data_IF_315964330944
#
_entry.id   IF_315964330944
#
_cell.length_a   1.000
_cell.length_b   1.000
_cell.length_c   1.000
_cell.angle_alpha   90.00
_cell.angle_beta   90.00
_cell.angle_gamma   90.00
#
_symmetry.space_group_name_H-M   'P 1'
#
loop_
_entity.id
_entity.type
_entity.pdbx_description
1 polymer ?
#
# COMPACT_ATOMS: atom_id res chain seq x y z
N UNK A 1 -1.05 -28.33 12.28
CA UNK A 1 -1.37 -28.45 10.58
C UNK A 1 -2.04 -28.30 10.35
N UNK A 2 -3.10 -29.61 10.81
CA UNK A 2 -4.55 -30.16 10.03
C UNK A 2 -6.03 -29.19 10.06
N UNK A 3 -5.63 -27.93 10.67
CA UNK A 3 -6.18 -26.98 10.36
C UNK A 3 -6.17 -26.38 9.76
N UNK A 4 -5.29 -25.89 8.76
CA UNK A 4 -4.59 -25.30 7.74
C UNK A 4 -5.25 -25.46 6.02
N UNK A 5 -6.31 -25.11 6.00
CA UNK A 5 -7.27 -25.16 4.76
C UNK A 5 -6.89 -24.24 3.49
N UNK A 6 -5.84 -23.60 3.36
CA UNK A 6 -5.40 -22.52 2.20
C UNK A 6 -4.04 -21.18 2.59
N UNK A 7 -3.46 -21.13 1.69
CA UNK A 7 -2.83 -19.65 2.16
C UNK A 7 -3.26 -18.40 1.43
N UNK A 8 -2.91 -17.63 2.19
CA UNK A 8 -3.11 -16.09 2.15
C UNK A 8 -1.53 -15.39 1.60
N UNK A 9 -1.69 -14.96 0.31
CA UNK A 9 -0.30 -14.27 -0.04
C UNK A 9 0.12 -12.79 -0.10
N UNK A 10 0.56 -12.13 0.61
CA UNK A 10 0.71 -10.88 -0.31
C UNK A 10 2.61 -10.61 -0.62
N UNK A 11 2.65 -10.75 -1.78
CA UNK A 11 4.06 -10.53 -2.51
C UNK A 11 4.40 -9.17 -3.34
N UNK A 12 4.96 -8.43 -2.29
CA UNK A 12 6.00 -7.26 -2.36
C UNK A 12 6.90 -7.08 -3.36
N UNK A 13 7.09 -5.87 -4.12
CA UNK A 13 8.20 -5.72 -4.73
C UNK A 13 9.27 -5.92 -3.60
N UNK A 14 9.81 -6.21 -2.11
CA UNK A 14 10.68 -6.38 -1.83
C UNK A 14 10.39 -7.40 -0.37
N UNK A 15 9.54 -8.16 -0.37
CA UNK A 15 9.14 -9.11 0.68
C UNK A 15 7.89 -9.83 0.46
N UNK A 16 8.18 -11.09 0.44
CA UNK A 16 6.97 -12.01 0.78
C UNK A 16 6.37 -12.31 1.83
N UNK A 17 5.18 -11.85 1.98
CA UNK A 17 4.30 -12.59 3.34
C UNK A 17 3.14 -13.19 3.31
N UNK A 18 2.95 -14.38 3.94
CA UNK A 18 2.07 -15.66 4.10
C UNK A 18 1.12 -15.67 5.13
N UNK A 19 0.04 -15.98 5.31
CA UNK A 19 -0.56 -16.11 6.15
C UNK A 19 -1.42 -17.61 6.05
N UNK A 20 -1.07 -18.40 6.91
CA UNK A 20 -1.84 -19.72 6.68
C UNK A 20 -3.54 -19.95 7.17
N UNK A 21 -4.26 -20.30 6.47
CA UNK A 21 -5.57 -20.11 6.79
C UNK A 21 -6.78 -20.95 7.09
N UNK A 22 -7.42 -20.82 8.16
CA UNK A 22 -8.22 -21.83 8.35
C UNK A 22 -9.23 -21.45 7.18
N UNK A 23 -10.60 -22.33 7.32
CA UNK A 23 -11.57 -22.21 6.43
C UNK A 23 -12.27 -20.88 6.82
N UNK A 24 -12.63 -20.88 8.21
CA UNK A 24 -13.22 -19.65 8.17
C UNK A 24 -12.70 -18.33 8.79
N UNK A 25 -11.38 -18.29 7.67
CA UNK A 25 -10.93 -16.89 7.59
C UNK A 25 -9.56 -16.51 8.23
N UNK A 26 -9.86 -17.49 9.96
CA UNK A 26 -8.84 -16.97 10.34
C UNK A 26 -7.30 -17.19 10.30
N UNK A 27 -6.45 -16.32 10.78
CA UNK A 27 -5.02 -16.83 10.80
C UNK A 27 -4.45 -17.91 11.28
N UNK A 28 -3.74 -18.94 11.30
CA UNK A 28 -3.44 -19.70 12.25
C UNK A 28 -1.73 -19.36 12.32
N UNK A 29 -1.18 -19.10 11.44
CA UNK A 29 0.05 -18.44 11.49
C UNK A 29 0.62 -17.32 10.51
N UNK A 30 1.75 -16.35 10.73
CA UNK A 30 2.03 -15.60 9.65
C UNK A 30 3.41 -16.00 9.50
N UNK A 31 3.82 -16.37 7.79
CA UNK A 31 4.98 -16.55 7.73
C UNK A 31 5.54 -14.95 6.64
N UNK A 32 7.05 -14.82 6.69
CA UNK A 32 7.52 -13.74 6.10
C UNK A 32 8.99 -14.27 5.29
N UNK A 33 9.40 -13.46 4.23
CA UNK A 33 10.69 -13.41 3.83
C UNK A 33 11.31 -12.19 2.94
N UNK A 34 12.51 -12.18 2.61
CA UNK A 34 13.31 -11.13 1.89
C UNK A 34 13.09 -11.25 0.45
N UNK A 35 12.33 -12.60 0.05
CA UNK A 35 12.13 -13.03 -1.47
C UNK A 35 11.03 -11.87 -2.08
N UNK A 36 11.28 -10.61 -2.45
CA UNK A 36 10.21 -10.08 -3.39
C UNK A 36 10.39 -10.23 -4.39
N UNK A 37 9.26 -9.50 -5.51
CA UNK A 37 9.73 -9.60 -6.75
C UNK A 37 11.10 -8.85 -7.74
N UNK A 38 11.53 -7.85 -6.59
CA UNK A 38 12.65 -7.23 -7.41
C UNK A 38 14.26 -8.15 -7.29
N UNK A 39 13.87 -9.06 -6.36
CA UNK A 39 15.26 -10.09 -6.28
C UNK A 39 14.85 -11.07 -6.70
N UNK A 40 13.80 -11.54 -7.88
CA UNK A 40 13.53 -12.66 -8.41
C UNK A 40 13.45 -13.01 -9.49
N UNK A 41 13.20 -13.88 -10.42
CA UNK A 41 13.55 -13.99 -11.97
C UNK A 41 11.47 -15.01 -11.59
N UNK A 42 10.89 -14.74 -13.13
CA UNK A 42 9.53 -15.91 -12.94
C UNK A 42 9.71 -17.04 -12.77
N UNK A 43 10.84 -17.99 -12.73
CA UNK A 43 10.89 -19.23 -12.06
C UNK A 43 11.50 -19.30 -10.42
N UNK A 44 11.89 -18.17 -10.65
CA UNK A 44 12.21 -18.34 -8.67
C UNK A 44 10.76 -17.80 -7.48
N UNK A 45 9.72 -17.92 -7.76
CA UNK A 45 8.87 -17.59 -7.41
C UNK A 45 8.08 -18.85 -6.81
N UNK A 46 8.15 -20.11 -7.39
CA UNK A 46 7.55 -21.58 -7.00
C UNK A 46 8.40 -21.86 -5.97
N UNK A 47 9.94 -21.53 -6.12
CA UNK A 47 10.94 -22.37 -4.99
C UNK A 47 11.00 -21.39 -3.72
N UNK A 48 10.69 -20.12 -3.88
CA UNK A 48 10.38 -19.21 -3.00
C UNK A 48 9.31 -19.19 -1.77
N UNK A 49 8.21 -19.88 -2.43
CA UNK A 49 6.92 -19.92 -1.99
C UNK A 49 6.99 -21.61 -1.16
N UNK A 50 7.83 -22.13 -2.08
CA UNK A 50 7.79 -23.70 -1.51
C UNK A 50 8.66 -23.66 -0.10
N UNK A 51 9.86 -22.70 0.07
CA UNK A 51 10.96 -22.55 0.97
C UNK A 51 10.04 -21.97 2.36
N UNK A 52 9.18 -20.99 2.17
CA UNK A 52 8.39 -20.64 2.94
C UNK A 52 7.94 -21.40 3.35
N UNK A 53 6.61 -22.21 3.15
CA UNK A 53 5.61 -23.08 3.39
C UNK A 53 5.33 -24.40 2.88
N UNK A 54 6.95 -25.11 2.73
CA UNK A 54 6.70 -26.88 2.34
C UNK A 54 5.97 -27.10 3.23
N UNK A 55 6.02 -27.45 4.56
CA UNK A 55 5.12 -28.28 5.33
C UNK A 55 3.91 -28.25 5.46
N UNK A 56 2.81 -26.97 4.89
CA UNK A 56 1.87 -27.33 4.72
C UNK A 56 1.23 -27.02 2.72
N UNK A 57 1.94 -27.04 2.25
CA UNK A 57 1.77 -27.49 0.58
C UNK A 57 1.89 -29.02 0.31
N UNK A 58 0.82 -29.09 -0.65
CA UNK A 58 -0.27 -28.70 -1.30
C UNK A 58 -1.35 -28.20 -0.85
N UNK A 59 -1.41 -26.94 -0.86
CA UNK A 59 -2.81 -25.82 -0.09
C UNK A 59 -3.12 -24.93 -1.54
N UNK A 60 -4.29 -24.93 -1.26
CA UNK A 60 -4.85 -23.30 -2.34
C UNK A 60 -4.30 -22.07 -1.76
N UNK A 61 -3.82 -21.64 -2.80
CA UNK A 61 -2.93 -20.32 -2.37
C UNK A 61 -3.53 -19.15 -3.15
N UNK A 62 -3.54 -18.05 -2.74
CA UNK A 62 -4.15 -16.86 -3.35
C UNK A 62 -3.44 -15.76 -2.99
N UNK A 63 -2.91 -15.01 -3.86
CA UNK A 63 -2.51 -14.17 -3.72
C UNK A 63 -2.77 -12.69 -4.72
N UNK A 64 -2.12 -11.57 -3.77
CA UNK A 64 -1.85 -10.69 -4.08
C UNK A 64 -0.73 -9.47 -4.24
N UNK A 65 -0.86 -8.86 -5.11
CA UNK A 65 0.45 -7.76 -5.21
C UNK A 65 1.39 -8.19 -6.60
N UNK A 66 2.61 -8.09 -6.37
CA UNK A 66 3.74 -7.88 -7.88
C UNK A 66 3.76 -9.21 -7.89
N UNK A 67 3.41 -10.21 -7.14
CA UNK A 67 3.57 -11.33 -8.24
C UNK A 67 2.36 -11.29 -9.49
N UNK A 68 1.80 -10.93 -9.74
CA UNK A 68 0.69 -10.09 -10.62
C UNK A 68 0.91 -9.50 -11.92
N UNK A 69 2.44 -8.83 -11.86
CA UNK A 69 3.05 -8.25 -12.56
C UNK A 69 3.69 -8.37 -13.70
N UNK A 70 3.67 -7.75 -14.77
CA UNK A 70 4.28 -8.30 -16.29
C UNK A 70 5.84 -8.82 -15.71
N UNK A 71 6.92 -8.75 -14.50
CA UNK A 71 7.81 -9.11 -14.06
C UNK A 71 7.50 -10.42 -12.70
N UNK A 72 6.67 -10.59 -12.68
CA UNK A 72 5.65 -11.48 -11.73
C UNK A 72 5.81 -12.99 -12.02
N UNK A 73 5.21 -13.87 -11.42
CA UNK A 73 4.73 -14.87 -11.60
C UNK A 73 3.95 -15.42 -12.29
N UNK A 74 3.01 -14.64 -12.57
CA UNK A 74 2.14 -15.28 -14.05
C UNK A 74 1.29 -13.75 -14.36
N UNK A 75 1.73 -12.75 -15.30
CA UNK A 75 0.90 -11.76 -15.09
C UNK A 75 -0.80 -11.65 -15.30
N UNK A 76 -0.91 -11.07 -14.46
CA UNK A 76 -2.67 -10.58 -13.85
C UNK A 76 -3.12 -9.45 -14.91
N UNK A 77 -3.98 -9.55 -15.48
CA UNK A 77 -4.40 -8.28 -15.97
C UNK A 77 -4.68 -7.16 -15.00
N UNK A 78 -5.10 -6.09 -15.50
CA UNK A 78 -5.78 -4.86 -15.09
C UNK A 78 -7.13 -4.72 -15.24
N UNK A 79 -8.19 -4.69 -14.05
CA UNK A 79 -9.84 -4.43 -13.98
C UNK A 79 -9.67 -2.73 -14.18
N UNK A 80 -10.11 -2.28 -15.12
CA UNK A 80 -10.86 -0.61 -15.37
C UNK A 80 -11.62 -0.26 -14.31
N UNK A 81 -11.25 1.30 -14.08
CA UNK A 81 -12.56 1.69 -13.09
C UNK A 81 -13.68 2.66 -14.07
N UNK A 82 -14.39 2.78 -13.31
CA UNK A 82 -15.20 2.61 -12.53
C UNK A 82 -15.21 0.59 -12.04
N UNK A 83 -14.87 0.35 -10.84
CA UNK A 83 -14.76 -1.23 -10.70
C UNK A 83 -15.35 -2.22 -9.30
N UNK A 84 -15.56 -2.73 -9.10
CA UNK A 84 -15.62 -3.22 -7.54
C UNK A 84 -13.37 -3.45 -7.30
N UNK A 85 -13.67 -3.82 -5.98
CA UNK A 85 -12.09 -4.16 -5.61
C UNK A 85 -11.52 -5.17 -6.39
N UNK A 86 -11.91 -5.97 -6.60
CA UNK A 86 -12.07 -7.54 -6.80
C UNK A 86 -12.79 -8.11 -8.36
N UNK A 87 -12.08 -8.64 -9.39
CA UNK A 87 -13.03 -9.06 -10.36
C UNK A 87 -12.84 -10.36 -10.53
N UNK A 88 -12.64 -11.24 -10.43
CA UNK A 88 -13.31 -12.97 -10.52
C UNK A 88 -12.87 -13.71 -12.00
N UNK A 89 -13.35 -12.72 -12.87
CA UNK A 89 -12.99 -13.12 -13.90
C UNK A 89 -10.96 -12.48 -14.79
N UNK A 90 -11.09 -11.68 -13.77
CA UNK A 90 -9.71 -11.76 -13.95
C UNK A 90 -8.13 -12.48 -12.89
N UNK A 91 -8.54 -13.15 -12.58
CA UNK A 91 -7.93 -13.88 -11.74
C UNK A 91 -6.58 -15.18 -12.20
N UNK A 92 -6.25 -15.09 -12.41
CA UNK A 92 -5.09 -15.80 -12.98
C UNK A 92 -4.38 -17.15 -11.95
N UNK A 93 -4.27 -18.15 -13.10
CA UNK A 93 -3.81 -19.37 -12.02
C UNK A 93 -2.07 -19.37 -12.41
N UNK A 94 -1.37 -19.46 -11.50
CA UNK A 94 0.03 -19.73 -12.14
C UNK A 94 0.45 -20.56 -12.72
N UNK A 95 0.82 -20.90 -13.47
CA UNK A 95 1.94 -22.05 -14.13
C UNK A 95 3.06 -22.66 -12.89
N UNK A 96 2.76 -23.77 -12.18
CA UNK A 96 3.37 -24.52 -11.12
C UNK A 96 4.27 -25.66 -11.84
N UNK A 97 5.34 -26.14 -11.19
CA UNK A 97 6.24 -27.41 -12.13
C UNK A 97 5.66 -28.54 -11.03
N UNK A 98 4.93 -28.45 -10.05
CA UNK A 98 4.77 -29.61 -8.79
C UNK A 98 2.71 -29.05 -9.44
N UNK A 99 2.06 -30.16 -10.48
CA UNK A 99 0.71 -30.13 -10.83
C UNK A 99 -0.62 -30.35 -9.39
N UNK A 100 -0.09 -30.28 -9.13
CA UNK A 100 -1.22 -30.37 -7.50
C UNK A 100 -1.16 -29.03 -6.81
N UNK A 101 -0.09 -28.13 -6.69
CA UNK A 101 -0.15 -26.93 -6.72
C UNK A 101 -0.62 -26.02 -6.90
N UNK A 102 -2.10 -25.59 -6.22
CA UNK A 102 -2.61 -24.49 -7.28
C UNK A 102 -2.55 -22.79 -6.54
N UNK A 103 -1.70 -21.91 -7.35
CA UNK A 103 -2.01 -20.85 -7.11
C UNK A 103 -2.78 -19.51 -7.88
N UNK A 104 -3.28 -18.73 -7.38
CA UNK A 104 -4.48 -18.29 -8.21
C UNK A 104 -4.15 -16.43 -7.28
N UNK A 105 -3.44 -15.81 -8.83
CA UNK A 105 -3.41 -14.09 -8.69
C UNK A 105 -4.27 -13.32 -9.08
N UNK A 106 -4.84 -12.55 -7.73
CA UNK A 106 -5.42 -11.57 -7.84
C UNK A 106 -4.80 -10.31 -9.46
N UNK A 107 -6.11 -9.66 -9.94
CA UNK A 107 -5.84 -8.46 -10.65
C UNK A 107 -5.43 -7.28 -10.28
N UNK A 108 -4.78 -6.53 -10.29
CA UNK A 108 -4.99 -5.13 -10.41
C UNK A 108 -5.63 -4.17 -10.63
N UNK A 109 -5.45 -2.81 -10.39
CA UNK A 109 -6.90 -1.71 -10.80
C UNK A 109 -5.69 -0.72 -12.01
N UNK A 110 -6.37 -0.65 -12.95
CA UNK A 110 -5.93 0.73 -13.78
C UNK A 110 -7.01 1.63 -14.16
N UNK A 111 -7.06 3.19 -14.29
CA UNK A 111 -7.37 4.18 -14.62
C UNK A 111 -6.66 4.77 -16.23
N UNK A 112 -7.57 5.43 -17.12
CA UNK A 112 -7.00 5.88 -18.98
C UNK A 112 -6.62 7.20 -18.45
N UNK A 113 -7.50 7.57 -17.74
CA UNK A 113 -7.44 9.27 -17.99
C UNK A 113 -7.66 9.89 -16.43
N UNK A 114 -7.21 10.48 -15.45
CA UNK A 114 -5.30 10.59 -16.00
C UNK A 114 -4.89 8.84 -15.93
N UNK A 115 -3.78 8.49 -16.81
CA UNK A 115 -3.15 7.27 -16.58
C UNK A 115 -3.19 7.19 -14.96
N UNK A 116 -3.20 6.00 -14.25
CA UNK A 116 -3.03 5.38 -13.14
C UNK A 116 -3.03 3.99 -13.16
N UNK A 117 -2.70 3.27 -11.76
CA UNK A 117 -2.66 2.18 -11.88
C UNK A 117 -1.87 1.45 -10.56
N UNK A 118 -2.56 0.89 -9.98
CA UNK A 118 -2.65 0.32 -8.56
C UNK A 118 -2.57 -1.35 -8.39
N UNK A 119 -1.44 -2.26 -7.78
CA UNK A 119 -0.99 -3.72 -7.48
C UNK A 119 -1.06 -4.23 -5.88
N UNK A 120 -2.01 -4.55 -5.55
CA UNK A 120 -2.08 -5.27 -4.03
C UNK A 120 -2.86 -3.85 -3.34
N UNK A 121 -2.92 -2.79 -3.53
CA UNK A 121 -3.85 -1.37 -2.98
C UNK A 121 -5.31 -1.73 -2.91
N UNK A 122 -5.79 -2.78 -4.09
CA UNK A 122 -6.88 -2.77 -4.85
C UNK A 122 -7.62 -4.48 -3.20
N UNK A 123 -6.78 -4.94 -2.96
CA UNK A 123 -6.92 -6.13 -2.26
C UNK A 123 -6.87 -5.54 -0.06
N UNK A 124 -6.07 -4.55 -0.11
CA UNK A 124 -6.15 -3.79 0.89
C UNK A 124 -7.90 -3.02 1.12
N UNK A 125 -8.46 -2.40 -0.27
CA UNK A 125 -9.62 -1.62 -0.16
C UNK A 125 -10.70 -2.71 0.00
N UNK A 126 -10.61 -3.84 -0.82
CA UNK A 126 -11.57 -4.92 -0.29
C UNK A 126 -11.56 -5.37 0.84
N UNK A 127 -10.78 -5.59 1.20
CA UNK A 127 -10.49 -5.36 3.24
C UNK A 127 -11.55 -4.39 3.89
N UNK A 128 -10.76 -3.41 3.34
CA UNK A 128 -11.98 -2.32 4.31
C UNK A 128 -13.08 -2.54 4.28
N UNK A 129 -13.68 -2.13 2.76
CA UNK A 129 -15.01 -2.48 2.25
C UNK A 129 -16.05 -3.50 3.09
N UNK A 130 -15.13 -4.70 3.09
CA UNK A 130 -15.73 -6.21 4.00
C UNK A 130 -16.38 -5.49 5.14
N UNK A 131 -15.42 -4.69 5.59
CA UNK A 131 -15.89 -4.48 7.22
C UNK A 131 -16.65 -3.60 7.53
N UNK A 132 -16.72 -2.35 6.13
CA UNK A 132 -17.51 -1.13 6.08
C UNK A 132 -18.13 -1.07 4.93
N UNK A 133 -19.16 -1.74 4.31
CA UNK A 133 -20.27 -1.77 3.27
C UNK A 133 -20.57 -0.86 3.20
N UNK A 134 -21.10 -0.19 3.86
CA UNK A 134 -21.37 1.19 3.84
C UNK A 134 -20.63 2.66 3.81
N UNK A 135 -19.73 2.51 3.49
CA UNK A 135 -18.37 3.30 3.34
C UNK A 135 -18.50 4.23 1.97
N UNK A 136 -18.65 5.22 1.85
CA UNK A 136 -18.76 6.19 1.16
C UNK A 136 -18.09 7.12 1.35
N UNK A 137 -16.55 7.54 0.26
CA UNK A 137 -15.55 8.70 0.56
C UNK A 137 -14.59 8.38 0.06
N UNK A 138 -13.05 8.69 0.44
CA UNK A 138 -11.67 8.16 -0.06
C UNK A 138 -10.93 7.40 0.82
N UNK A 139 -10.54 6.66 0.35
CA UNK A 139 -9.63 5.96 0.97
C UNK A 139 -8.19 6.32 0.66
N UNK A 140 -7.02 6.67 1.53
CA UNK A 140 -5.66 6.93 1.30
C UNK A 140 -5.03 6.25 1.80
N UNK A 141 -4.22 5.56 1.22
CA UNK A 141 -2.99 4.48 0.94
C UNK A 141 -1.55 5.11 1.21
N UNK A 142 -1.24 5.78 1.98
CA UNK A 142 0.24 5.58 2.43
C UNK A 142 1.39 5.03 2.02
N UNK A 143 2.55 5.19 1.10
CA UNK A 143 3.28 4.27 1.14
C UNK A 143 4.67 4.58 0.15
N UNK A 144 5.25 4.02 -0.26
CA UNK A 144 6.16 4.40 -1.15
C UNK A 144 5.35 5.01 -2.68
N UNK A 145 4.51 4.74 -2.53
CA UNK A 145 3.36 5.77 -3.74
C UNK A 145 1.88 5.45 -2.86
N UNK A 146 1.39 6.81 -2.42
CA UNK A 146 0.37 6.86 -2.12
C UNK A 146 -0.75 6.80 -2.79
N UNK A 147 -2.13 6.06 -2.50
CA UNK A 147 -3.16 6.66 -3.08
C UNK A 147 -4.30 6.85 -2.91
N UNK A 148 -4.65 7.77 -3.35
CA UNK A 148 -6.11 8.42 -3.21
C UNK A 148 -7.12 8.10 -4.22
N UNK A 149 -7.92 7.07 -3.41
CA UNK A 149 -9.31 6.38 -3.80
C UNK A 149 -10.34 6.67 -3.84
N UNK A 150 -11.16 7.14 -4.61
CA UNK A 150 -12.72 7.50 -4.12
C UNK A 150 -13.22 6.21 -4.31
N UNK A 151 -14.03 5.54 -3.49
CA UNK A 151 -15.07 4.96 -3.23
C UNK A 151 -16.70 5.42 -3.22
N UNK A 152 -17.57 4.47 -4.05
CA UNK A 152 -18.76 5.05 -3.93
C UNK A 152 -19.80 4.06 -3.97
N UNK A 153 -21.09 3.20 -3.72
CA UNK A 153 -21.35 1.99 -3.92
C UNK A 153 -20.51 0.66 -3.26
N UNK A 154 -19.15 0.55 -2.71
CA UNK A 154 -18.76 -0.55 -2.84
C UNK A 154 -17.69 -0.50 -3.93
N UNK A 155 -17.72 0.41 -5.13
CA UNK A 155 -16.79 0.73 -6.63
C UNK A 155 -15.58 2.14 -5.78
N UNK A 156 -14.48 0.98 -6.77
CA UNK A 156 -13.67 2.44 -6.95
C UNK A 156 -13.86 2.97 -8.11
N UNK A 157 -14.28 4.29 -8.15
CA UNK A 157 -14.28 5.29 -8.43
C UNK A 157 -13.37 5.72 -9.54
N UNK A 158 -12.54 6.20 -8.92
CA UNK A 158 -10.87 6.80 -9.58
C UNK A 158 -10.17 6.76 -8.56
N UNK A 159 -8.87 7.05 -8.83
CA UNK A 159 -7.80 7.45 -7.79
C UNK A 159 -6.51 8.37 -8.90
N UNK A 160 -5.78 8.43 -8.29
CA UNK A 160 -4.71 9.16 -8.25
C UNK A 160 -3.42 8.52 -7.43
N UNK A 161 -2.32 8.34 -7.49
CA UNK A 161 -1.00 8.12 -6.76
C UNK A 161 -0.27 9.16 -6.72
N UNK A 162 0.51 9.37 -5.68
CA UNK A 162 1.48 10.50 -4.88
C UNK A 162 2.91 9.40 -5.03
N UNK A 163 3.97 9.82 -5.78
CA UNK A 163 5.29 9.30 -5.23
C UNK A 163 5.97 9.78 -3.86
N UNK A 164 5.26 10.15 -3.05
CA UNK A 164 5.61 11.02 -2.02
C UNK A 164 6.45 9.75 -0.88
N UNK A 165 6.50 8.82 -0.96
CA UNK A 165 7.17 8.06 -0.12
C UNK A 165 8.51 7.75 -0.83
N UNK A 166 8.86 7.64 -2.52
CA UNK A 166 9.71 7.25 -3.12
C UNK A 166 10.80 8.47 -3.14
N UNK A 167 9.90 9.66 -3.44
CA UNK A 167 10.52 11.08 -3.09
C UNK A 167 11.57 11.39 -1.69
N UNK A 168 10.85 10.97 -1.00
CA UNK A 168 11.39 10.38 0.34
C UNK A 168 12.82 9.85 0.82
N UNK A 169 12.51 9.32 0.48
CA UNK A 169 13.49 7.78 0.10
C UNK A 169 14.56 8.56 -0.20
N UNK A 170 14.43 8.95 -2.08
CA UNK A 170 15.34 9.42 -2.76
C UNK A 170 16.18 10.41 -2.07
N UNK A 171 15.46 11.61 -1.90
CA UNK A 171 16.30 13.03 -1.17
C UNK A 171 16.95 12.29 0.20
N UNK A 172 16.43 11.58 0.65
CA UNK A 172 17.30 11.71 2.35
C UNK A 172 18.40 10.94 1.97
N UNK A 173 18.63 9.88 1.36
CA UNK A 173 19.30 8.79 1.13
C UNK A 173 20.26 8.84 -0.62
N UNK A 174 19.64 9.62 -0.94
CA UNK A 174 20.83 9.60 -2.26
C UNK A 174 21.39 11.16 -2.76
N UNK A 175 20.44 12.25 -2.97
CA UNK A 175 20.37 13.93 -2.63
C UNK A 175 21.50 14.04 -1.95
N UNK A 176 21.59 15.91 -1.68
CA UNK A 176 22.87 16.47 -0.75
C UNK A 176 22.01 16.59 0.34
N UNK A 177 20.44 16.31 0.47
CA UNK A 177 19.76 16.15 2.07
C UNK A 177 20.45 15.71 3.30
N UNK A 178 20.68 13.80 2.59
CA UNK A 178 21.34 13.28 3.17
C UNK A 178 22.72 13.70 4.29
N UNK A 179 22.96 14.66 3.95
CA UNK A 179 23.97 14.75 5.24
C UNK A 179 23.11 16.05 6.06
N UNK A 180 22.11 15.77 6.42
CA UNK A 180 21.29 16.47 7.59
C UNK A 180 20.19 16.08 7.57
N UNK A 181 19.56 14.56 7.47
CA UNK A 181 18.92 13.40 7.70
C UNK A 181 19.46 12.78 9.21
N UNK A 182 18.50 12.89 10.40
CA UNK A 182 18.34 12.47 11.41
C UNK A 182 17.56 11.19 12.04
N UNK A 183 17.39 10.26 12.41
CA UNK A 183 16.42 9.37 12.56
C UNK A 183 15.22 9.70 13.57
N UNK A 184 15.49 10.50 14.62
CA UNK A 184 14.48 10.93 15.28
C UNK A 184 13.01 11.52 14.63
N UNK A 185 12.24 11.91 15.54
CA UNK A 185 10.80 12.72 15.13
C UNK A 185 10.66 13.83 15.97
N UNK A 186 10.54 14.40 15.26
CA UNK A 186 10.02 15.99 15.73
C UNK A 186 8.54 16.41 15.03
N UNK A 187 7.46 16.29 15.71
CA UNK A 187 5.75 16.20 15.58
C UNK A 187 5.57 17.81 15.32
N UNK A 188 6.20 18.82 15.65
CA UNK A 188 6.27 19.96 15.41
C UNK A 188 6.56 20.79 14.05
N UNK A 189 7.88 20.34 14.08
CA UNK A 189 8.49 20.50 13.08
C UNK A 189 7.89 20.03 11.58
N UNK A 190 7.33 18.73 11.90
CA UNK A 190 6.67 17.61 10.81
C UNK A 190 5.19 19.06 10.49
N UNK A 191 4.56 19.23 10.90
CA UNK A 191 3.33 20.20 10.80
C UNK A 191 3.38 21.23 10.67
N UNK A 192 4.51 22.28 10.73
CA UNK A 192 4.94 23.48 10.24
C UNK A 192 5.19 23.80 8.96
N UNK A 193 5.31 22.57 8.36
CA UNK A 193 6.24 21.87 7.21
C UNK A 193 4.78 21.86 6.20
N UNK A 194 4.25 20.98 6.81
CA UNK A 194 3.15 20.70 6.25
C UNK A 194 2.09 21.36 6.06
N UNK A 195 2.03 22.36 7.29
CA UNK A 195 1.24 23.98 6.48
C UNK A 195 1.99 24.90 5.50
N UNK A 196 3.11 25.06 5.60
CA UNK A 196 4.32 26.09 4.82
C UNK A 196 3.82 25.03 3.24
N UNK A 197 4.00 23.64 3.10
CA UNK A 197 3.62 23.12 1.57
C UNK A 197 2.19 23.34 0.97
N UNK A 198 1.43 22.76 2.07
CA UNK A 198 -0.12 22.93 1.97
C UNK A 198 -0.31 24.55 1.01
N UNK A 199 0.20 25.55 1.99
CA UNK A 199 -0.13 26.85 1.49
C UNK A 199 0.35 27.60 0.57
N UNK A 200 2.06 26.75 -0.14
CA UNK A 200 2.64 27.33 -0.65
C UNK A 200 3.53 26.27 -1.81
N UNK A 201 2.43 25.45 -2.86
CA UNK A 201 2.77 24.28 -2.63
C UNK A 201 4.19 24.23 -4.12
N UNK A 202 4.25 25.66 -4.84
CA UNK A 202 4.93 26.31 -5.73
C UNK A 202 6.53 26.67 -5.25
N UNK A 203 6.30 26.87 -3.88
CA UNK A 203 7.66 27.26 -3.17
C UNK A 203 8.55 25.54 -3.20
N UNK A 204 8.54 24.10 -3.15
CA UNK A 204 8.57 22.70 -2.56
C UNK A 204 10.12 23.29 -2.82
N UNK A 205 10.58 23.04 -3.78
CA UNK A 205 11.52 23.14 -4.66
C UNK A 205 12.98 23.86 -3.65
N UNK A 206 12.32 24.85 -3.24
CA UNK A 206 12.73 25.94 -2.99
C UNK A 206 13.10 26.02 -1.08
N UNK A 207 12.07 25.40 -0.39
CA UNK A 207 12.11 24.88 1.15
C UNK A 207 13.47 23.22 1.04
N UNK A 208 12.96 22.46 0.39
CA UNK A 208 13.73 21.02 0.40
C UNK A 208 14.79 21.65 0.25
N UNK A 209 15.61 22.95 -0.18
CA UNK A 209 17.30 23.22 -0.11
C UNK A 209 17.27 24.02 1.11
N UNK A 210 16.08 24.45 1.17
CA UNK A 210 16.33 25.40 2.82
C UNK A 210 16.72 24.76 4.05
N UNK A 211 16.48 23.10 4.06
CA UNK A 211 16.59 21.86 5.00
C UNK A 211 17.88 22.25 5.07
N UNK A 212 18.72 21.98 3.70
CA UNK A 212 20.50 21.72 4.04
C UNK A 212 21.02 23.17 4.45
N UNK A 213 20.46 24.43 3.41
CA UNK A 213 21.06 25.69 4.07
C UNK A 213 21.03 26.08 5.71
N UNK A 214 19.84 25.88 6.11
CA UNK A 214 19.46 26.03 7.32
C UNK A 214 20.40 24.89 8.40
N UNK A 215 21.05 23.69 8.39
CA UNK A 215 21.38 22.58 9.09
C UNK A 215 23.17 23.23 8.97
N UNK A 216 23.53 23.44 7.55
CA UNK A 216 24.95 24.25 7.41
C UNK A 216 24.80 25.73 8.62
N UNK A 217 23.97 26.74 8.66
CA UNK A 217 23.83 27.86 9.04
C UNK A 217 23.60 27.12 10.65
N UNK A 218 23.72 26.36 11.07
CA UNK A 218 23.51 25.48 12.81
C UNK A 218 22.27 25.90 13.16
N UNK A 219 20.87 26.39 12.35
CA UNK A 219 19.59 26.44 12.78
C UNK A 219 18.36 25.55 12.55
N UNK A 220 18.82 24.26 12.14
CA UNK A 220 18.01 23.03 12.05
C UNK A 220 18.72 21.89 12.54
N UNK A 221 18.71 21.19 13.39
CA UNK A 221 19.05 19.74 14.16
C UNK A 221 18.46 18.75 12.65
N UNK A 222 19.65 17.86 12.83
CA UNK A 222 18.71 17.12 11.64
C UNK A 222 17.88 16.00 11.83
N UNK A 223 16.90 15.62 13.20
CA UNK A 223 15.92 15.09 13.15
C UNK A 223 14.61 15.90 13.24
N UNK A 224 14.60 17.35 12.99
CA UNK A 224 13.88 18.31 12.92
C UNK A 224 14.01 18.25 11.51
N UNK A 225 14.90 18.30 10.91
CA UNK A 225 15.22 18.41 9.28
C UNK A 225 14.55 16.75 8.60
N UNK A 226 15.08 16.14 9.04
CA UNK A 226 14.15 14.50 8.30
C UNK A 226 12.70 14.92 8.88
N UNK A 227 12.06 15.38 9.59
CA UNK A 227 10.81 16.24 9.93
C UNK A 227 9.83 16.97 9.16
N UNK A 228 10.92 17.43 8.98
CA UNK A 228 10.43 18.83 8.01
C UNK A 228 10.26 18.45 6.62
N UNK A 229 11.44 17.58 6.03
CA UNK A 229 11.54 16.69 4.80
C UNK A 229 9.82 16.09 4.25
N UNK A 230 9.93 15.48 5.83
CA UNK A 230 8.73 14.37 5.19
C UNK A 230 7.20 15.42 5.34
N UNK A 231 7.44 16.40 6.47
CA UNK A 231 6.24 17.55 5.74
C UNK A 231 6.34 18.26 4.93
N UNK A 232 6.97 18.40 4.30
CA UNK A 232 7.38 19.21 2.88
C UNK A 232 6.65 18.33 1.74
N UNK A 233 7.09 16.95 1.69
CA UNK A 233 6.40 16.38 0.80
C UNK A 233 4.67 15.83 0.95
N UNK A 234 4.42 15.23 2.34
CA UNK A 234 3.52 15.36 2.07
C UNK A 234 2.05 16.48 2.47
N UNK A 235 2.55 17.92 2.84
CA UNK A 235 1.88 18.85 2.51
C UNK A 235 1.86 19.60 0.92
N UNK A 236 2.68 19.21 0.00
CA UNK A 236 2.75 19.24 -1.23
C UNK A 236 1.89 18.29 -1.69
N UNK A 237 1.86 17.11 -1.34
CA UNK A 237 0.74 15.54 -1.92
C UNK A 237 -0.41 16.36 -1.52
N UNK A 238 -0.54 16.65 -0.43
CA UNK A 238 -2.25 16.92 0.24
C UNK A 238 -2.80 18.20 -0.32
N UNK A 239 -1.84 19.00 -0.97
CA UNK A 239 -1.62 20.58 -1.75
C UNK A 239 -2.93 19.75 -3.16
N UNK A 240 -2.09 18.97 -3.97
CA UNK A 240 -2.58 18.03 -5.17
C UNK A 240 -3.60 17.55 -5.21
N UNK A 241 -4.10 16.90 -4.30
CA UNK A 241 -4.91 16.12 -3.53
C UNK A 241 -6.10 16.52 -3.02
N UNK A 242 -6.29 17.84 -2.70
CA UNK A 242 -7.72 18.59 -2.89
C UNK A 242 -8.75 17.82 -2.95
N UNK A 243 -8.74 17.72 -4.49
CA UNK A 243 -10.27 17.32 -4.50
C UNK A 243 -10.36 16.08 -4.55
N UNK A 244 -9.50 14.74 -4.04
CA UNK A 244 -10.03 13.96 -3.11
C UNK A 244 -10.53 14.01 -1.70
N UNK A 245 -9.60 14.72 -0.81
CA UNK A 245 -10.18 14.75 0.36
C UNK A 245 -10.82 15.49 1.10
N UNK A 246 -10.89 17.29 0.12
CA UNK A 246 -11.98 18.38 0.67
C UNK A 246 -13.63 17.92 1.26
N UNK A 247 -14.01 18.06 1.81
CA UNK A 247 -15.27 17.65 2.18
C UNK A 247 -15.78 16.65 2.13
N UNK A 248 -14.54 15.29 2.03
CA UNK A 248 -14.48 13.97 2.45
C UNK A 248 -14.63 13.59 3.33
N UNK A 249 -15.25 12.04 3.96
CA UNK A 249 -14.20 11.25 5.09
C UNK A 249 -13.40 10.32 4.15
N UNK A 250 -12.02 10.25 5.42
CA UNK A 250 -11.36 9.52 4.48
C UNK A 250 -10.90 9.16 5.65
N UNK A 251 -10.83 7.50 4.65
CA UNK A 251 -9.97 6.46 5.53
C UNK A 251 -8.35 6.30 5.09
N UNK A 252 -7.65 5.79 6.12
CA UNK A 252 -6.37 5.48 5.94
C UNK A 252 -6.02 4.33 6.22
N UNK A 253 -5.54 3.69 4.83
CA UNK A 253 -4.92 2.20 4.95
C UNK A 253 -3.53 2.45 5.08
N UNK A 254 -2.37 2.13 6.20
CA UNK A 254 -1.51 2.07 6.67
C UNK A 254 -0.45 1.52 7.47
N UNK A 255 0.81 1.29 7.63
CA UNK A 255 1.82 0.75 8.32
C UNK A 255 1.43 2.24 9.96
N UNK A 256 1.70 1.85 10.85
CA UNK A 256 1.40 2.90 11.95
C UNK A 256 1.88 4.62 12.05
N UNK A 257 2.91 4.61 11.51
CA UNK A 257 3.90 5.67 12.05
C UNK A 257 3.72 6.56 11.02
N UNK A 258 3.41 6.17 9.52
CA UNK A 258 2.85 6.79 8.37
C UNK A 258 1.67 7.21 8.27
N UNK A 259 0.71 6.15 8.80
CA UNK A 259 -0.59 6.76 8.82
C UNK A 259 -0.74 7.64 10.17
N UNK A 260 -0.01 7.74 11.24
CA UNK A 260 -0.57 8.73 12.07
C UNK A 260 0.59 9.89 11.52
N UNK A 261 1.43 10.12 10.39
CA UNK A 261 1.42 11.53 9.69
C UNK A 261 0.91 12.05 8.88
N UNK A 262 -0.62 11.33 8.09
CA UNK A 262 -1.56 11.96 6.94
C UNK A 262 -2.13 12.33 7.99
N UNK A 263 -2.58 11.09 8.76
CA UNK A 263 -4.17 11.24 10.18
C UNK A 263 -3.80 12.99 10.91
N UNK A 264 -2.52 13.02 11.24
CA UNK A 264 -1.85 14.49 11.91
C UNK A 264 -1.78 15.92 10.65
N UNK A 265 -1.61 15.59 10.24
CA UNK A 265 -1.34 16.36 8.80
C UNK A 265 -2.81 16.85 8.10
N UNK A 266 -4.26 15.69 8.42
CA UNK A 266 -5.09 16.11 7.57
C UNK A 266 -6.13 16.77 9.00
N UNK A 267 -6.26 15.96 9.92
CA UNK A 267 -6.76 16.48 11.27
C UNK A 267 -6.75 18.05 11.20
N UNK A 268 -5.40 18.51 10.64
CA UNK A 268 -5.46 20.46 11.23
C UNK A 268 -6.29 20.53 9.74
N UNK A 269 -6.33 20.28 8.83
CA UNK A 269 -7.40 20.64 7.70
C UNK A 269 -8.57 19.95 7.77
N UNK A 270 -8.80 20.00 8.95
CA UNK A 270 -10.79 19.39 9.58
C UNK A 270 -11.16 18.64 8.58
N UNK A 271 -10.33 17.72 8.15
CA UNK A 271 -10.58 16.52 7.42
C UNK A 271 -11.37 14.92 8.43
N UNK A 272 -12.22 14.69 8.81
CA UNK A 272 -12.88 13.23 9.34
C UNK A 272 -12.08 12.69 8.96
N UNK A 273 -11.33 11.73 9.53
CA UNK A 273 -10.38 10.88 9.30
C UNK A 273 -10.90 9.26 10.60
N UNK A 274 -10.37 8.31 9.76
CA UNK A 274 -10.25 7.23 10.18
C UNK A 274 -9.05 6.50 9.94
N UNK A 275 -8.47 5.14 11.05
CA UNK A 275 -7.50 4.86 10.41
C UNK A 275 -7.40 3.31 10.35
N UNK A 276 -7.33 2.46 9.37
CA UNK A 276 -6.93 1.11 9.13
C UNK A 276 -5.59 0.17 8.92
N UNK A 277 -5.18 -0.77 9.95
CA UNK A 277 -4.09 -1.38 9.68
C UNK A 277 -3.80 -1.95 8.35
N UNK A 278 -2.95 -1.76 7.25
CA UNK A 278 -2.71 -2.12 5.89
C UNK A 278 -2.62 -3.98 6.26
N UNK A 279 -2.00 -4.48 6.95
CA UNK A 279 -1.79 -5.45 7.00
C UNK A 279 -3.23 -6.46 7.39
N UNK A 280 -3.77 -6.07 8.09
CA UNK A 280 -5.70 -6.26 8.50
C UNK A 280 -6.00 -6.25 7.09
N UNK A 281 -6.24 -5.50 6.73
CA UNK A 281 -7.22 -4.73 5.48
C UNK A 281 -6.88 -5.84 4.25
N UNK A 282 -5.22 -6.11 4.38
CA UNK A 282 -4.72 -7.32 3.04
C UNK A 282 -5.27 -8.85 3.35
N UNK A 283 -5.01 -8.87 4.91
CA UNK A 283 -5.86 -10.13 5.07
C UNK A 283 -7.42 -10.47 5.13
N UNK A 284 -8.52 -9.46 5.50
CA UNK A 284 -9.67 -9.54 5.25
C UNK A 284 -9.69 -9.34 3.90
N UNK A 285 -9.04 -8.37 2.83
CA UNK A 285 -9.42 -8.47 1.53
C UNK A 285 -9.54 -9.95 0.71
N UNK A 286 -7.88 -10.77 0.86
CA UNK A 286 -7.88 -12.18 0.52
C UNK A 286 -8.69 -12.87 0.96
N UNK A 287 -9.13 -12.76 2.53
CA UNK A 287 -10.62 -13.77 2.79
C UNK A 287 -11.62 -13.74 1.88
N UNK A 288 -12.34 -12.05 1.55
CA UNK A 288 -13.18 -11.71 1.08
C UNK A 288 -13.06 -12.05 -0.60
N UNK A 289 -11.74 -12.41 -1.16
CA UNK A 289 -11.32 -12.92 -2.38
C UNK A 289 -11.59 -14.41 -2.38
N UNK A 290 -11.05 -14.90 -1.57
CA UNK A 290 -10.81 -16.41 -1.26
C UNK A 290 -12.45 -16.98 -1.55
N UNK A 291 -13.49 -16.71 -0.68
CA UNK A 291 -14.98 -16.53 -0.15
C UNK A 291 -15.34 -16.37 -1.84
N UNK A 292 -15.15 -15.48 -2.77
CA UNK A 292 -15.99 -15.26 -3.92
C UNK A 292 -14.92 -16.04 -4.84
N UNK A 293 -14.26 -16.55 -5.06
CA UNK A 293 -13.45 -17.82 -5.38
C UNK A 293 -13.84 -19.31 -5.62
N UNK A 294 -14.06 -19.37 -4.34
CA UNK A 294 -13.97 -21.02 -4.18
C UNK A 294 -15.62 -21.25 -3.53
N UNK A 295 -16.36 -20.32 -3.17
CA UNK A 295 -17.46 -19.90 -3.27
C UNK A 295 -17.78 -20.45 -1.54
N UNK A 296 -19.13 -19.90 -1.07
CA UNK A 296 -19.14 -20.85 0.50
C UNK A 296 -19.25 -22.75 0.68
N UNK A 297 -17.98 -23.12 0.10
CA UNK A 297 -17.51 -24.47 0.64
C UNK A 297 -17.49 -24.11 2.50
N UNK A 298 -18.44 -23.64 2.71
CA UNK A 298 -18.96 -24.18 4.42
C UNK A 298 -20.12 -25.28 4.78
#
# INVERSE_FOLDING_TARGET
MNDVAWIAVDWGTSHLRAWLMRFDGRVVEQRQSDSGMAGLTPDGFEPALQALCADVLPRPVLACGMVGSKQGWAEAPYAEVPCMPFNISLVVTAVTEQPTLSVRILSGIKQRNPADVMRGEETQIAGYLSENPEFDGVICLPGTHTKWVHVSAGEIVSFRTAMTGELFGLLSTQSVLRHSMGKGWDASAFLDSVDTAISRPESLAAELFSLRAKNLLNELDNDAARSRLSGLLIGAELASMRPYWLGQKVAIIGVHNLSQAYEAALIVQRVPVVTAFAEDMTVSGLVAAYSHIYGDRV
#
